data_IF_942353745641
#
_entry.id   IF_942353745641
#
_cell.length_a   1.000
_cell.length_b   1.000
_cell.length_c   1.000
_cell.angle_alpha   90.00
_cell.angle_beta   90.00
_cell.angle_gamma   90.00
#
_symmetry.space_group_name_H-M   'P 1'
#
loop_
_entity.id
_entity.type
_entity.pdbx_description
1 polymer ?
#
# COMPACT_ATOMS: atom_id res chain seq x y z
N UNK A 1 -27.37 4.22 -1.13
CA UNK A 1 -26.69 4.03 -2.06
C UNK A 1 -26.07 3.03 -2.54
N UNK A 2 -26.55 2.10 -3.48
CA UNK A 2 -26.13 0.79 -3.90
C UNK A 2 -24.86 0.56 -4.02
N UNK A 3 -24.14 0.10 -3.35
CA UNK A 3 -22.35 0.06 -3.82
C UNK A 3 -22.51 -0.39 -4.87
N UNK A 4 -23.13 -1.49 -5.75
CA UNK A 4 -22.85 -1.76 -6.65
C UNK A 4 -22.94 -1.06 -7.86
N UNK A 5 -24.04 -0.32 -7.91
CA UNK A 5 -24.05 0.75 -8.66
C UNK A 5 -23.51 1.48 -8.58
N UNK A 6 -22.64 2.23 -7.26
CA UNK A 6 -21.68 3.27 -7.26
C UNK A 6 -20.42 2.38 -8.46
N UNK A 7 -20.23 0.90 -7.59
CA UNK A 7 -18.29 0.97 -8.01
C UNK A 7 -18.56 0.79 -10.11
N UNK A 8 -20.09 0.34 -10.38
CA UNK A 8 -20.00 0.01 -11.59
C UNK A 8 -19.93 1.36 -12.50
N UNK A 9 -20.19 2.95 -11.78
CA UNK A 9 -20.04 4.23 -12.31
C UNK A 9 -18.36 4.27 -12.37
N UNK A 10 -18.03 4.26 -11.05
CA UNK A 10 -16.63 4.50 -10.81
C UNK A 10 -15.93 3.52 -11.96
N UNK A 11 -16.02 2.13 -12.09
CA UNK A 11 -15.37 1.43 -13.23
C UNK A 11 -15.59 2.06 -14.64
N UNK A 12 -16.55 2.72 -15.05
CA UNK A 12 -16.63 3.22 -16.14
C UNK A 12 -15.82 4.27 -16.39
N UNK A 13 -15.28 5.47 -15.59
CA UNK A 13 -13.98 6.42 -15.56
C UNK A 13 -13.23 5.38 -16.11
N UNK A 14 -12.17 6.71 -16.81
CA UNK A 14 -10.94 6.34 -17.16
C UNK A 14 -9.78 5.91 -15.92
N UNK A 15 -8.55 4.92 -16.70
CA UNK A 15 -7.85 4.35 -15.79
C UNK A 15 -7.16 5.48 -14.77
N UNK A 16 -7.14 6.69 -15.44
CA UNK A 16 -6.24 7.65 -14.46
C UNK A 16 -7.14 8.25 -13.31
N UNK A 17 -8.59 8.24 -13.68
CA UNK A 17 -9.44 8.80 -12.86
C UNK A 17 -9.69 7.94 -11.59
N UNK A 18 -9.52 6.96 -12.13
CA UNK A 18 -9.92 6.05 -10.60
C UNK A 18 -9.01 5.40 -9.90
N UNK A 19 -7.54 5.90 -10.58
CA UNK A 19 -6.24 5.70 -9.78
C UNK A 19 -6.48 6.70 -8.62
N UNK A 20 -6.49 8.35 -9.30
CA UNK A 20 -6.69 9.44 -8.38
C UNK A 20 -7.97 8.97 -7.55
N UNK A 21 -9.18 8.61 -8.01
CA UNK A 21 -10.48 8.27 -6.88
C UNK A 21 -9.65 7.59 -6.00
N UNK A 22 -8.93 6.28 -5.94
CA UNK A 22 -8.24 5.64 -4.94
C UNK A 22 -7.52 6.04 -4.16
N UNK A 23 -6.57 6.75 -4.71
CA UNK A 23 -5.98 7.55 -3.93
C UNK A 23 -6.53 8.64 -2.73
N UNK A 24 -7.58 9.47 -3.41
CA UNK A 24 -8.03 10.17 -2.70
C UNK A 24 -9.13 9.31 -1.34
N UNK A 25 -9.68 8.55 -1.55
CA UNK A 25 -9.96 7.56 -0.69
C UNK A 25 -9.32 6.92 0.52
N UNK A 26 -7.86 6.31 0.17
CA UNK A 26 -6.90 6.22 0.37
C UNK A 26 -6.58 7.06 1.66
N UNK A 27 -6.18 8.78 1.04
CA UNK A 27 -5.80 9.82 2.11
C UNK A 27 -7.22 9.95 2.55
N UNK A 28 -7.94 9.86 3.09
CA UNK A 28 -9.36 10.27 3.72
C UNK A 28 -9.25 9.05 5.12
N UNK A 29 -8.91 8.00 4.74
CA UNK A 29 -8.99 6.90 5.59
C UNK A 29 -7.77 7.31 6.94
N UNK A 30 -6.74 8.12 5.98
CA UNK A 30 -5.25 7.85 6.22
C UNK A 30 -5.44 9.10 7.52
N UNK A 31 -5.82 9.98 6.97
CA UNK A 31 -6.51 11.22 7.48
C UNK A 31 -7.60 11.11 9.00
N UNK A 32 -8.17 10.46 9.17
CA UNK A 32 -8.95 9.42 9.76
C UNK A 32 -8.69 8.64 11.18
N UNK A 33 -7.85 7.67 10.37
CA UNK A 33 -7.04 7.41 11.60
C UNK A 33 -5.98 8.40 12.34
N UNK A 34 -6.42 7.99 13.51
CA UNK A 34 -4.90 8.41 14.63
C UNK A 34 -4.14 7.01 14.44
N UNK A 35 -2.80 7.42 13.66
CA UNK A 35 -1.66 6.72 13.75
C UNK A 35 -0.90 6.97 15.32
N UNK A 36 -0.84 5.25 16.08
CA UNK A 36 0.31 5.51 16.88
C UNK A 36 1.60 6.37 16.64
N UNK A 37 1.96 7.11 17.57
CA UNK A 37 2.81 7.46 17.55
C UNK A 37 4.33 6.92 17.74
N UNK A 38 4.99 6.37 15.92
CA UNK A 38 5.81 5.71 16.04
C UNK A 38 7.34 6.32 16.98
N UNK A 39 7.39 4.95 17.97
CA UNK A 39 8.69 5.36 18.53
C UNK A 39 10.01 5.27 17.89
N UNK A 40 10.97 6.04 17.94
CA UNK A 40 12.27 6.14 17.45
C UNK A 40 12.85 5.22 16.71
N UNK A 41 12.66 4.29 17.98
CA UNK A 41 13.16 3.03 17.03
C UNK A 41 12.48 2.20 15.98
N UNK A 42 11.18 2.40 16.17
CA UNK A 42 10.04 2.12 15.09
C UNK A 42 10.89 2.80 13.54
N UNK A 43 10.50 4.16 13.78
CA UNK A 43 11.13 5.35 12.70
C UNK A 43 12.46 5.00 12.02
N UNK A 44 13.64 4.87 12.93
CA UNK A 44 15.00 4.09 12.21
C UNK A 44 15.04 2.40 11.53
N UNK A 45 13.78 1.93 11.94
CA UNK A 45 13.51 0.69 11.36
C UNK A 45 13.18 0.74 9.91
N UNK A 46 12.11 1.75 9.85
CA UNK A 46 11.15 2.33 8.77
C UNK A 46 12.71 2.62 7.43
N UNK A 47 13.14 3.52 7.84
CA UNK A 47 14.23 4.58 7.16
C UNK A 47 15.44 3.61 6.50
N UNK A 48 15.49 2.47 7.53
CA UNK A 48 16.41 1.66 7.29
C UNK A 48 16.07 0.52 5.86
N UNK A 49 14.95 0.15 6.31
CA UNK A 49 14.13 -0.81 5.41
C UNK A 49 14.14 -0.08 3.80
N UNK A 50 13.35 1.19 3.69
CA UNK A 50 13.30 2.10 2.62
C UNK A 50 14.64 2.58 2.05
N UNK A 51 16.12 2.58 2.97
CA UNK A 51 16.92 2.53 2.13
C UNK A 51 18.22 1.53 1.47
N UNK A 52 17.33 0.45 2.29
CA UNK A 52 17.66 -1.28 1.72
C UNK A 52 16.96 -1.70 0.51
N UNK A 53 15.75 -0.98 0.22
CA UNK A 53 15.16 -1.42 -0.81
C UNK A 53 15.54 -0.53 -1.90
N UNK A 54 15.89 1.04 -1.80
CA UNK A 54 16.11 1.66 -2.96
C UNK A 54 17.75 1.21 -3.21
N UNK A 55 18.22 0.98 -2.44
CA UNK A 55 19.99 0.54 -2.25
C UNK A 55 19.56 -1.18 -3.32
N UNK A 56 18.60 -1.72 -3.15
CA UNK A 56 18.61 -3.13 -4.00
C UNK A 56 17.42 -3.40 -4.26
N UNK A 57 16.95 -2.66 -5.35
CA UNK A 57 15.41 -2.56 -5.84
C UNK A 57 15.23 -4.22 -6.18
N UNK A 58 16.32 -5.23 -6.54
CA UNK A 58 15.57 -6.02 -6.94
C UNK A 58 15.15 -7.34 -5.59
N UNK A 59 15.16 -6.73 -4.48
CA UNK A 59 15.15 -7.32 -3.49
C UNK A 59 13.88 -7.26 -2.95
N UNK A 60 13.28 -6.62 -3.69
CA UNK A 60 11.78 -5.64 -3.45
C UNK A 60 10.99 -7.29 -3.63
N UNK A 61 10.88 -8.06 -4.43
CA UNK A 61 10.11 -9.37 -4.95
C UNK A 61 10.28 -10.47 -4.25
N UNK A 62 11.61 -10.45 -2.89
CA UNK A 62 11.51 -11.49 -2.01
C UNK A 62 10.52 -11.56 -1.41
N UNK A 63 9.93 -10.85 -0.96
CA UNK A 63 9.73 -10.45 0.78
C UNK A 63 8.13 -10.57 0.09
N UNK A 64 7.20 -10.61 -0.69
CA UNK A 64 6.09 -10.87 -0.89
C UNK A 64 6.02 -12.28 -1.11
N UNK A 65 6.98 -13.13 -1.82
CA UNK A 65 7.04 -14.48 -1.83
C UNK A 65 6.74 -15.03 -0.18
N UNK A 66 5.86 -16.13 0.19
CA UNK A 66 6.29 -17.13 1.11
C UNK A 66 6.88 -17.57 0.95
N UNK A 67 8.21 -18.44 0.94
CA UNK A 67 8.94 -19.16 1.11
C UNK A 67 8.48 -20.47 1.17
N UNK A 68 7.41 -20.97 0.31
CA UNK A 68 6.87 -22.36 0.29
C UNK A 68 7.94 -23.46 -0.14
N UNK A 69 8.88 -23.79 1.13
CA UNK A 69 9.85 -24.82 1.05
C UNK A 69 8.37 -25.88 0.56
N UNK A 70 7.90 -26.22 -0.57
CA UNK A 70 7.89 -27.64 -1.16
C UNK A 70 9.38 -28.59 -0.73
N UNK A 71 9.53 -28.84 0.77
CA UNK A 71 10.44 -30.08 0.73
C UNK A 71 9.63 -31.30 -0.36
N UNK A 72 10.98 -31.83 -1.25
CA UNK A 72 10.79 -33.22 -1.67
C UNK A 72 10.27 -34.42 -1.55
#
# INVERSE_FOLDING_TARGET
MDMTTTLNEIIALKVEDRILLVQAIWDSIAAEQAYPELTDAQKQELDRRIEDTESNPENTFARETPTLSIDD
#
